data_IF_591638747078
#
_entry.id   IF_591638747078
#
_cell.length_a   1.000
_cell.length_b   1.000
_cell.length_c   1.000
_cell.angle_alpha   90.00
_cell.angle_beta   90.00
_cell.angle_gamma   90.00
#
_symmetry.space_group_name_H-M   'P 1'
#
loop_
_entity.id
_entity.type
_entity.pdbx_description
1 polymer ?
#
# COMPACT_ATOMS: atom_id res chain seq x y z
N UNK A 1 -0.03 21.42 -10.24
CA UNK A 1 -1.08 20.86 -9.35
C UNK A 1 -1.50 21.28 -8.29
N UNK A 2 -2.34 21.56 -7.74
CA UNK A 2 -2.63 22.64 -6.74
C UNK A 2 -3.61 21.50 -5.28
N UNK A 3 -2.82 21.20 -4.49
CA UNK A 3 -3.28 20.37 -3.38
C UNK A 3 -4.44 21.11 -2.61
N UNK A 4 -5.85 20.92 -2.42
CA UNK A 4 -6.48 21.85 -1.57
C UNK A 4 -6.76 21.06 -0.39
N UNK A 5 -6.74 20.12 -0.02
CA UNK A 5 -6.96 19.15 0.80
C UNK A 5 -6.30 18.52 1.28
N UNK A 6 -6.00 17.79 2.88
CA UNK A 6 -4.53 17.01 2.72
C UNK A 6 -4.75 15.65 2.26
N UNK A 7 -6.38 15.17 2.37
CA UNK A 7 -6.33 14.01 1.68
C UNK A 7 -6.34 13.94 -0.09
N UNK A 8 -5.45 15.12 -0.81
CA UNK A 8 -5.45 15.42 -1.64
C UNK A 8 -3.94 15.32 -2.15
N UNK A 9 -3.03 14.54 -0.53
CA UNK A 9 -1.98 14.68 -0.97
C UNK A 9 -1.30 12.95 -1.29
N UNK A 10 -0.07 13.25 -1.91
CA UNK A 10 0.04 11.63 -2.55
C UNK A 10 0.33 10.40 -1.79
N UNK A 11 0.87 11.22 -0.64
CA UNK A 11 1.26 10.28 0.47
C UNK A 11 0.03 9.42 1.33
N UNK A 12 -1.56 10.57 1.25
CA UNK A 12 -2.76 10.36 1.92
C UNK A 12 -3.40 9.32 1.25
N UNK A 13 -3.12 9.78 -0.34
CA UNK A 13 -4.21 8.87 -1.23
C UNK A 13 -3.28 7.75 -1.37
N UNK A 14 -2.11 7.37 -1.63
CA UNK A 14 -1.80 5.75 -1.56
C UNK A 14 -1.68 4.94 -0.67
N UNK A 15 -2.04 5.86 1.30
CA UNK A 15 -1.96 4.69 2.01
C UNK A 15 -3.60 4.41 2.15
N UNK A 16 -4.43 5.33 1.72
CA UNK A 16 -5.77 5.15 1.54
C UNK A 16 -6.26 3.91 0.75
N UNK A 17 -5.60 4.00 -0.46
CA UNK A 17 -5.82 2.88 -1.62
C UNK A 17 -5.08 1.82 -0.97
N UNK A 18 -3.83 1.66 -0.02
CA UNK A 18 -3.59 0.35 0.29
C UNK A 18 -4.34 -0.53 1.17
N UNK A 19 -5.72 0.54 2.09
CA UNK A 19 -6.25 -0.27 2.79
C UNK A 19 -7.61 -0.21 2.03
N UNK A 20 -8.09 0.30 1.27
CA UNK A 20 -9.31 0.39 0.78
C UNK A 20 -9.60 -1.43 -0.45
N UNK A 21 -8.26 -1.53 -1.19
CA UNK A 21 -7.72 -2.39 -2.08
C UNK A 21 -8.55 -3.59 -0.88
N UNK A 22 -7.68 -3.52 -0.02
CA UNK A 22 -7.48 -4.81 0.88
C UNK A 22 -8.93 -5.40 0.87
N UNK A 23 -9.89 -4.18 1.97
CA UNK A 23 -11.51 -3.98 2.02
C UNK A 23 -12.37 -4.52 0.74
N UNK A 24 -11.59 -3.35 -0.08
CA UNK A 24 -12.46 -3.75 -1.60
C UNK A 24 -12.07 -5.02 -2.26
N UNK A 25 -10.99 -6.00 -2.05
CA UNK A 25 -10.88 -7.19 -2.68
C UNK A 25 -11.53 -8.01 -1.74
N UNK A 26 -11.59 -8.06 -0.19
CA UNK A 26 -12.11 -9.32 0.30
C UNK A 26 -13.81 -9.48 0.37
N UNK A 27 -14.43 -8.18 -0.71
CA UNK A 27 -15.54 -8.37 -0.28
C UNK A 27 -16.03 -8.89 -2.20
N UNK A 28 -15.01 -9.37 -2.91
CA UNK A 28 -15.17 -10.00 -4.12
C UNK A 28 -15.50 -11.64 -3.93
N UNK A 29 -16.22 -11.84 -4.89
CA UNK A 29 -16.84 -12.98 -4.83
C UNK A 29 -15.78 -14.62 -5.07
N UNK A 30 -14.56 -13.88 -6.26
CA UNK A 30 -13.69 -14.93 -6.44
C UNK A 30 -12.65 -14.46 -5.71
N UNK A 31 -11.72 -15.80 -5.44
CA UNK A 31 -10.53 -15.44 -5.18
C UNK A 31 -9.58 -14.93 -5.98
N UNK A 32 -9.79 -14.81 -7.46
CA UNK A 32 -9.55 -14.43 -8.50
C UNK A 32 -9.06 -12.99 -8.56
N UNK A 33 -10.42 -11.93 -8.40
CA UNK A 33 -10.70 -10.56 -8.06
C UNK A 33 -10.32 -10.81 -6.62
N UNK A 34 -10.01 -11.11 -5.48
CA UNK A 34 -9.26 -10.92 -4.33
C UNK A 34 -7.88 -10.63 -4.48
N UNK A 35 -6.85 -11.91 -5.30
CA UNK A 35 -5.86 -11.48 -5.94
C UNK A 35 -5.46 -10.08 -6.49
N UNK A 36 -6.03 -9.94 -7.49
CA UNK A 36 -6.19 -8.39 -8.28
C UNK A 36 -5.61 -7.47 -7.39
N UNK A 37 -7.17 -7.41 -6.31
CA UNK A 37 -7.11 -6.52 -5.37
C UNK A 37 -5.87 -6.47 -4.19
N UNK A 38 -5.50 -7.58 -3.66
CA UNK A 38 -4.26 -7.40 -3.57
C UNK A 38 -2.79 -7.33 -4.17
N UNK A 39 -3.06 -7.15 -5.15
CA UNK A 39 -1.96 -6.75 -5.77
C UNK A 39 -1.79 -4.94 -6.31
N UNK A 40 -3.01 -4.61 -6.22
CA UNK A 40 -3.37 -3.30 -6.14
C UNK A 40 -3.05 -2.56 -5.12
N UNK A 41 -3.37 -3.13 -3.80
CA UNK A 41 -2.77 -2.30 -2.37
C UNK A 41 -0.94 -2.92 -2.61
N UNK A 42 -0.63 -4.23 -2.96
CA UNK A 42 0.95 -4.27 -2.90
C UNK A 42 1.40 -3.04 -3.74
N UNK A 43 0.89 -2.72 -4.91
CA UNK A 43 1.59 -1.62 -5.38
C UNK A 43 1.19 0.01 -5.07
N UNK A 44 -0.06 -0.07 -4.44
CA UNK A 44 -0.06 1.24 -3.25
C UNK A 44 1.12 1.29 -2.55
N UNK A 45 1.36 -0.05 -1.17
CA UNK A 45 2.54 0.47 -0.64
C UNK A 45 3.62 0.89 -1.22
N UNK A 46 4.03 0.30 -2.55
CA UNK A 46 5.35 0.53 -3.28
C UNK A 46 5.24 2.52 -3.55
N UNK A 47 3.70 2.89 -3.73
CA UNK A 47 3.55 4.44 -4.38
C UNK A 47 4.51 5.13 -2.62
N UNK A 48 3.45 4.94 -1.65
CA UNK A 48 4.11 5.04 -0.86
C UNK A 48 5.19 5.59 -0.40
N UNK A 49 5.82 4.35 -0.09
CA UNK A 49 6.95 4.35 0.18
C UNK A 49 8.12 4.81 -0.93
N UNK A 50 7.93 5.34 -2.16
CA UNK A 50 8.59 6.19 -2.77
C UNK A 50 8.00 7.49 -2.49
N UNK A 51 6.91 7.61 -2.20
CA UNK A 51 6.98 9.20 -1.66
C UNK A 51 7.15 9.63 -0.53
N UNK A 52 7.36 8.79 0.70
CA UNK A 52 8.18 8.79 1.92
C UNK A 52 9.95 9.09 1.67
N UNK A 53 10.48 8.66 0.34
CA UNK A 53 11.77 8.76 0.16
C UNK A 53 11.37 10.46 -0.07
N UNK A 54 10.83 10.66 -1.47
CA UNK A 54 10.33 12.20 -1.59
C UNK A 54 10.02 13.49 -0.34
N UNK A 55 9.73 13.00 0.94
CA UNK A 55 9.12 13.50 2.18
C UNK A 55 10.07 13.50 2.69
N UNK A 56 11.13 12.51 2.77
CA UNK A 56 12.44 12.60 3.60
C UNK A 56 13.60 13.52 2.81
N UNK A 57 13.61 13.07 1.56
CA UNK A 57 14.78 14.45 0.94
C UNK A 57 14.29 15.90 1.08
N UNK A 58 13.22 16.01 0.89
CA UNK A 58 13.03 17.51 0.68
C UNK A 58 12.92 17.82 2.63
N UNK A 59 13.23 17.35 3.20
CA UNK A 59 13.34 17.47 5.13
C UNK A 59 12.01 17.36 5.77
N UNK A 60 10.69 16.99 5.02
CA UNK A 60 9.60 17.18 5.76
C UNK A 60 9.18 16.04 6.98
N UNK A 61 9.78 15.05 6.66
CA UNK A 61 10.12 14.01 7.89
C UNK A 61 11.30 13.99 8.30
N UNK A 62 11.67 13.15 9.60
CA UNK A 62 12.82 12.88 9.78
C UNK A 62 13.14 11.75 9.39
N UNK A 63 14.49 11.43 9.42
CA UNK A 63 15.06 9.88 9.62
C UNK A 63 14.34 8.49 9.92
N UNK A 64 14.05 9.25 11.66
CA UNK A 64 13.28 7.68 12.50
C UNK A 64 12.12 7.55 11.96
N UNK A 65 11.50 8.41 11.36
CA UNK A 65 9.74 8.24 10.89
C UNK A 65 9.64 7.89 9.45
N UNK A 66 10.92 8.43 8.45
CA UNK A 66 10.99 7.83 6.96
C UNK A 66 11.24 6.42 7.54
N UNK A 67 12.52 5.62 8.05
CA UNK A 67 12.70 4.58 8.43
C UNK A 67 11.60 3.73 9.00
N UNK A 68 10.69 3.70 9.68
CA UNK A 68 9.87 2.97 10.26
C UNK A 68 8.42 3.26 9.77
N UNK A 69 8.25 4.10 8.68
CA UNK A 69 7.38 3.92 7.64
C UNK A 69 7.66 3.36 6.44
N UNK A 70 8.81 3.37 5.89
CA UNK A 70 9.21 2.43 4.71
C UNK A 70 9.36 0.96 5.57
N UNK A 71 9.99 0.42 6.83
CA UNK A 71 9.72 -0.71 7.10
C UNK A 71 8.73 -1.46 7.17
N UNK A 72 8.07 -0.46 7.75
CA UNK A 72 6.65 -0.66 7.62
C UNK A 72 5.58 -1.13 6.08
N UNK A 73 6.20 -0.56 5.12
CA UNK A 73 5.21 -0.76 3.48
C UNK A 73 6.26 -2.14 3.29
N UNK A 74 7.41 -1.86 3.37
CA UNK A 74 8.13 -3.10 2.91
C UNK A 74 7.42 -4.53 3.77
N UNK A 75 7.06 -4.25 4.93
CA UNK A 75 7.04 -5.35 5.96
C UNK A 75 5.05 -5.39 5.26
N UNK A 76 4.08 -4.89 4.79
CA UNK A 76 3.25 -5.11 4.40
C UNK A 76 3.40 -5.61 2.90
N UNK A 77 4.09 -5.15 2.13
CA UNK A 77 4.42 -5.58 0.78
C UNK A 77 4.70 -7.17 0.73
N UNK A 78 5.52 -7.19 1.95
CA UNK A 78 5.74 -9.29 2.51
C UNK A 78 4.60 -10.10 2.58
N UNK A 79 3.86 -9.47 3.25
CA UNK A 79 2.67 -10.24 3.96
C UNK A 79 1.76 -10.19 2.77
N UNK A 80 1.50 -9.08 2.09
CA UNK A 80 0.34 -9.37 0.87
C UNK A 80 0.94 -10.40 0.22
N UNK A 81 2.15 -10.34 -0.38
CA UNK A 81 2.95 -11.28 -1.37
C UNK A 81 2.53 -12.44 -0.69
N UNK A 82 2.78 -12.88 0.33
CA UNK A 82 2.91 -14.31 0.92
C UNK A 82 1.03 -14.59 1.46
N UNK A 83 0.39 -13.60 1.31
CA UNK A 83 -1.12 -14.36 1.58
C UNK A 83 -1.74 -14.44 0.08
N UNK A 84 -0.78 -13.92 -1.03
CA UNK A 84 -1.64 -14.04 -2.10
C UNK A 84 -0.70 -15.49 -2.78
N UNK A 85 -0.01 -15.80 -2.23
CA UNK A 85 0.52 -17.11 -2.43
C UNK A 85 0.04 -18.01 -1.96
N UNK A 86 -0.86 -18.07 -0.07
CA UNK A 86 -1.74 -18.85 0.13
C UNK A 86 -2.70 -18.83 -0.59
N UNK A 87 -3.67 -17.64 -0.87
CA UNK A 87 -4.60 -17.86 -1.47
C UNK A 87 -4.47 -18.68 -3.35
N UNK A 88 -3.61 -18.37 -3.69
CA UNK A 88 -2.95 -19.18 -4.72
C UNK A 88 -3.00 -20.81 -4.61
N UNK A 89 -2.68 -21.12 -3.76
CA UNK A 89 -2.05 -22.73 -3.45
C UNK A 89 -3.85 -23.42 -2.68
N UNK A 90 -4.34 -22.24 -2.04
CA UNK A 90 -5.23 -23.12 -1.16
C UNK A 90 -6.57 -23.28 -2.20
N UNK A 91 -7.19 -22.93 -3.24
CA UNK A 91 -7.59 -23.07 -4.19
C UNK A 91 -7.95 -24.62 -4.68
N UNK A 92 -9.28 -24.91 -4.25
CA UNK A 92 -9.29 -26.52 -4.54
C UNK A 92 -9.17 -26.82 -6.51
#
# INVERSE_FOLDING_TARGET
MRFKRFEDMPVWRAARKLASNIAEGYERETTSDFLRFLSYAKESAGELRSQLYVAFDIGYIKEEDFRDFSRSCISISIQLTRFMQYLEVSQP
#
